data_IF_136704804262
#
_entry.id   IF_136704804262
#
_cell.length_a   1.000
_cell.length_b   1.000
_cell.length_c   1.000
_cell.angle_alpha   90.00
_cell.angle_beta   90.00
_cell.angle_gamma   90.00
#
_symmetry.space_group_name_H-M   'P 1'
#
loop_
_entity.id
_entity.type
_entity.pdbx_description
1 polymer ?
#
# COMPACT_ATOMS: atom_id res chain seq x y z
N UNK A 1 10.04 -64.50 12.12
CA UNK A 1 8.31 -64.76 11.58
C UNK A 1 7.85 -64.22 12.98
N UNK A 2 7.43 -62.83 13.04
CA UNK A 2 5.89 -63.02 11.92
C UNK A 2 6.03 -61.40 12.10
N UNK A 3 5.88 -60.57 11.05
CA UNK A 3 5.78 -58.68 11.25
C UNK A 3 4.25 -58.57 11.48
N UNK A 4 4.01 -57.29 12.09
CA UNK A 4 2.88 -56.95 11.71
C UNK A 4 2.85 -55.85 11.62
N UNK A 5 2.46 -55.01 10.36
CA UNK A 5 2.22 -53.30 10.42
C UNK A 5 1.23 -53.14 10.88
N UNK A 6 1.31 -51.92 11.93
CA UNK A 6 -0.15 -51.16 12.10
C UNK A 6 -0.18 -49.82 11.68
N UNK A 7 -1.02 -50.30 10.63
CA UNK A 7 -1.78 -48.89 9.82
C UNK A 7 -1.54 -47.89 10.47
N UNK A 8 -1.12 -46.65 10.06
CA UNK A 8 -1.53 -45.74 9.30
C UNK A 8 -3.43 -44.80 9.84
N UNK A 9 -2.97 -44.16 10.57
CA UNK A 9 -3.87 -42.67 10.37
C UNK A 9 -3.24 -41.65 10.63
N UNK A 10 -1.98 -41.05 10.04
CA UNK A 10 -1.86 -39.82 10.35
C UNK A 10 -3.09 -38.68 10.14
N UNK A 11 -3.66 -38.41 10.96
CA UNK A 11 -4.55 -37.49 11.23
C UNK A 11 -3.73 -35.95 10.52
N UNK A 12 -4.20 -35.70 9.36
CA UNK A 12 -3.46 -34.38 8.37
C UNK A 12 -4.26 -33.39 9.17
N UNK A 13 -4.04 -32.75 10.12
CA UNK A 13 -4.67 -31.69 10.80
C UNK A 13 -3.97 -30.70 9.96
N UNK A 14 -5.35 -29.62 9.55
CA UNK A 14 -5.65 -28.44 9.40
C UNK A 14 -4.33 -28.09 8.28
N UNK A 15 -5.12 -28.02 6.85
CA UNK A 15 -4.51 -27.08 6.55
C UNK A 15 -4.62 -25.84 6.50
N UNK A 16 -3.42 -24.76 6.77
CA UNK A 16 -3.90 -23.25 6.69
C UNK A 16 -5.12 -22.99 5.75
N UNK A 17 -5.89 -22.63 6.25
CA UNK A 17 -6.85 -21.56 5.08
C UNK A 17 -6.11 -20.52 5.58
N UNK A 18 -5.47 -20.21 4.22
CA UNK A 18 -5.01 -18.77 3.94
C UNK A 18 -6.02 -18.48 3.34
N UNK A 19 -6.62 -17.10 4.10
CA UNK A 19 -8.00 -16.80 3.70
C UNK A 19 -7.44 -16.35 2.66
N UNK A 20 -8.32 -16.62 0.98
CA UNK A 20 -8.18 -16.45 0.11
C UNK A 20 -9.53 -15.22 -0.04
N UNK A 21 -9.11 -13.76 0.13
CA UNK A 21 -10.01 -13.18 0.16
C UNK A 21 -11.65 -13.88 -1.44
N UNK A 22 -12.38 -13.53 -0.55
CA UNK A 22 -13.61 -13.64 -1.12
C UNK A 22 -14.37 -12.30 -2.36
N UNK A 23 -12.94 -11.18 -2.11
CA UNK A 23 -12.97 -10.26 -2.79
C UNK A 23 -12.27 -10.50 -4.13
N UNK A 24 -12.59 -10.04 -5.30
CA UNK A 24 -12.00 -9.97 -6.54
C UNK A 24 -10.66 -8.82 -6.72
N UNK A 25 -9.74 -9.19 -6.54
CA UNK A 25 -8.35 -7.87 -6.98
C UNK A 25 -9.34 -7.52 -8.31
N UNK A 26 -9.21 -6.13 -8.65
CA UNK A 26 -9.26 -5.29 -9.61
C UNK A 26 -7.94 -4.88 -10.41
N UNK A 27 -7.18 -4.35 -9.69
CA UNK A 27 -6.12 -3.64 -10.16
C UNK A 27 -5.02 -4.64 -9.13
N UNK A 28 -3.45 -4.67 -9.78
CA UNK A 28 -2.16 -5.08 -8.81
C UNK A 28 -1.46 -4.22 -9.57
N UNK A 29 -0.55 -3.29 -8.86
CA UNK A 29 0.62 -2.73 -8.99
C UNK A 29 1.95 -3.27 -8.32
N UNK A 30 2.88 -3.10 -9.02
CA UNK A 30 4.07 -3.18 -8.46
C UNK A 30 5.27 -2.41 -8.58
N UNK A 31 5.87 -1.62 -7.45
CA UNK A 31 6.81 -0.85 -7.26
C UNK A 31 8.01 -0.66 -6.47
N UNK A 32 9.32 -0.58 -6.97
CA UNK A 32 10.32 -0.34 -5.76
C UNK A 32 10.35 0.47 -4.45
N UNK A 33 10.73 0.50 -3.50
CA UNK A 33 10.73 1.09 -2.41
C UNK A 33 11.80 1.54 -2.18
N UNK A 34 12.60 2.79 -2.64
CA UNK A 34 13.28 3.88 -2.86
C UNK A 34 13.80 4.43 -1.38
N UNK A 35 13.07 3.89 -0.36
CA UNK A 35 13.05 4.39 1.08
C UNK A 35 12.90 3.44 1.99
N UNK A 36 13.20 2.43 1.22
CA UNK A 36 13.43 1.21 2.36
C UNK A 36 14.89 0.78 3.25
N UNK A 37 15.30 1.46 4.32
CA UNK A 37 16.55 1.52 4.36
C UNK A 37 17.16 0.49 5.59
N UNK A 38 16.47 -0.81 5.82
CA UNK A 38 16.81 -1.79 6.38
C UNK A 38 17.93 -2.36 5.68
N UNK A 39 18.87 -3.01 7.12
CA UNK A 39 20.25 -4.09 6.35
C UNK A 39 19.71 -5.27 6.66
N UNK A 40 20.26 -5.97 5.97
CA UNK A 40 20.08 -7.55 5.50
C UNK A 40 20.76 -8.50 6.54
N UNK A 41 19.86 -9.08 7.43
CA UNK A 41 20.11 -9.72 8.40
C UNK A 41 21.46 -10.96 8.04
N UNK A 42 21.48 -11.42 6.80
CA UNK A 42 22.91 -12.35 6.40
C UNK A 42 24.24 -11.46 6.04
N UNK A 43 24.24 -10.34 5.48
CA UNK A 43 25.38 -9.84 5.25
C UNK A 43 25.59 -8.54 5.55
N UNK A 44 24.83 -7.61 6.01
CA UNK A 44 24.90 -6.17 6.45
C UNK A 44 24.57 -5.50 5.95
N UNK A 45 24.38 -5.19 4.17
CA UNK A 45 24.64 -4.72 3.60
C UNK A 45 22.87 -4.06 3.79
N UNK A 46 22.81 -2.58 2.87
CA UNK A 46 21.30 -2.25 2.54
C UNK A 46 20.61 -3.03 1.89
N UNK A 47 19.40 -3.37 2.59
CA UNK A 47 18.38 -4.54 1.75
C UNK A 47 17.29 -3.15 0.83
N UNK A 48 16.90 -3.64 0.20
CA UNK A 48 15.37 -3.26 -0.96
C UNK A 48 14.66 -3.69 -0.74
N UNK A 49 13.67 -3.40 -1.09
CA UNK A 49 11.89 -3.55 -0.77
C UNK A 49 11.07 -3.71 -2.17
N UNK A 50 10.08 -4.52 -2.56
CA UNK A 50 8.91 -4.18 -3.91
C UNK A 50 8.03 -3.80 -2.87
N UNK A 51 7.35 -2.99 -3.56
CA UNK A 51 5.53 -2.71 -3.00
C UNK A 51 4.44 -3.40 -3.67
N UNK A 52 3.90 -4.26 -3.78
CA UNK A 52 2.41 -4.71 -3.99
C UNK A 52 1.44 -4.30 -3.60
N UNK A 53 0.46 -3.25 -4.58
CA UNK A 53 -0.90 -2.43 -4.08
C UNK A 53 -2.14 -3.29 -4.98
N UNK A 54 -2.55 -3.99 -4.13
CA UNK A 54 -4.01 -4.55 -4.92
C UNK A 54 -4.96 -4.08 -4.27
N UNK A 55 -5.72 -3.72 -5.17
CA UNK A 55 -7.26 -2.82 -5.19
C UNK A 55 -8.39 -4.22 -5.36
N UNK A 56 -9.33 -3.91 -4.32
CA UNK A 56 -9.99 -4.90 -4.65
C UNK A 56 -11.78 -4.77 -4.71
N UNK A 57 -12.65 -4.99 -5.00
CA UNK A 57 -13.89 -4.63 -5.43
C UNK A 57 -14.90 -3.72 -4.17
N UNK A 58 -14.43 -4.82 -2.85
CA UNK A 58 -15.19 -4.26 -1.78
C UNK A 58 -14.42 -2.97 -1.31
N UNK A 59 -13.44 -1.95 -2.09
CA UNK A 59 -12.39 -0.54 -1.74
C UNK A 59 -11.44 -1.44 -1.08
N UNK A 60 -11.48 -2.36 -0.55
CA UNK A 60 -9.89 -2.63 0.38
C UNK A 60 -9.30 -2.56 -0.99
N UNK A 61 -7.79 -1.94 0.39
CA UNK A 61 -6.43 -1.65 -0.78
C UNK A 61 -5.72 -2.37 0.23
N UNK A 62 -4.59 -3.49 -0.17
CA UNK A 62 -3.50 -4.33 0.59
C UNK A 62 -2.61 -3.98 -0.11
N UNK A 63 -1.44 -3.70 0.52
CA UNK A 63 -0.23 -3.29 0.59
C UNK A 63 0.85 -3.94 1.36
N UNK A 64 1.38 -4.65 -0.13
CA UNK A 64 2.70 -5.92 0.70
C UNK A 64 3.81 -5.69 0.35
N UNK A 65 4.76 -5.37 1.28
CA UNK A 65 6.22 -5.06 1.03
C UNK A 65 6.82 -6.59 1.20
N UNK A 66 7.90 -6.61 -0.06
CA UNK A 66 8.81 -7.78 -0.14
C UNK A 66 9.86 -7.26 0.18
N UNK A 67 11.06 -7.47 0.97
CA UNK A 67 12.17 -6.85 1.71
C UNK A 67 13.06 -8.45 0.79
N UNK A 68 13.99 -7.69 0.05
CA UNK A 68 15.42 -8.25 -0.39
C UNK A 68 16.28 -8.00 -0.52
N UNK A 69 17.43 -8.61 -0.28
CA UNK A 69 19.12 -8.43 -0.77
C UNK A 69 19.48 -8.78 -2.21
N UNK A 70 19.90 -7.65 -2.78
CA UNK A 70 20.27 -7.73 -4.00
C UNK A 70 22.03 -8.05 -4.27
N UNK A 71 22.62 -8.32 -3.29
CA UNK A 71 23.82 -8.67 -3.16
C UNK A 71 23.89 -10.24 -3.35
N UNK A 72 24.89 -10.93 -3.42
CA UNK A 72 24.97 -12.86 -3.79
C UNK A 72 24.62 -13.35 -2.52
N UNK A 73 24.07 -12.78 -1.42
CA UNK A 73 23.70 -13.72 -0.32
C UNK A 73 21.73 -13.71 -0.71
N UNK A 74 21.33 -13.10 -1.44
CA UNK A 74 19.99 -13.72 -1.97
C UNK A 74 18.95 -13.15 -0.69
N UNK A 75 19.10 -12.64 0.21
CA UNK A 75 18.15 -12.44 1.21
C UNK A 75 17.07 -12.57 1.00
N UNK A 76 15.91 -13.12 1.57
CA UNK A 76 14.60 -12.90 1.66
C UNK A 76 13.72 -12.89 2.68
N UNK A 77 13.39 -11.27 2.98
CA UNK A 77 12.79 -11.47 4.42
C UNK A 77 11.13 -11.37 4.46
N UNK A 78 10.97 -11.39 5.59
CA UNK A 78 8.99 -11.58 6.06
C UNK A 78 8.18 -10.35 5.15
N UNK A 79 7.31 -10.44 4.76
CA UNK A 79 6.66 -9.96 3.53
C UNK A 79 5.38 -9.05 4.75
N UNK A 80 5.69 -8.12 4.75
CA UNK A 80 5.19 -7.07 5.80
C UNK A 80 3.27 -6.79 5.04
N UNK A 81 2.66 -6.49 5.06
CA UNK A 81 1.12 -6.44 5.11
C UNK A 81 0.14 -5.46 5.75
N UNK A 82 0.05 -4.31 5.11
CA UNK A 82 -0.32 -2.95 5.34
C UNK A 82 -2.15 -3.21 4.70
N UNK A 83 -3.14 -2.78 5.35
CA UNK A 83 -4.61 -2.86 4.64
C UNK A 83 -4.72 -1.98 5.43
N UNK A 84 -5.59 -1.09 4.32
CA UNK A 84 -6.44 0.19 4.22
C UNK A 84 -8.18 -0.21 3.58
N UNK A 85 -8.26 0.08 4.71
CA UNK A 85 -10.06 0.15 4.31
C UNK A 85 -10.38 1.72 4.13
N UNK A 86 -11.16 1.80 2.77
CA UNK A 86 -11.90 3.14 2.40
C UNK A 86 -13.25 3.20 3.40
N UNK A 87 -13.06 3.84 4.52
CA UNK A 87 -14.38 4.37 5.34
C UNK A 87 -14.67 5.31 4.27
N UNK A 88 -16.04 4.82 3.60
CA UNK A 88 -16.99 5.61 2.91
C UNK A 88 -16.65 7.03 3.98
N UNK A 89 -16.58 8.25 3.39
CA UNK A 89 -16.55 9.28 3.83
C UNK A 89 -18.48 9.79 4.27
N UNK A 90 -18.43 9.58 5.39
CA UNK A 90 -20.22 10.22 5.35
C UNK A 90 -19.79 11.71 4.82
N UNK A 91 -20.94 11.95 3.92
CA UNK A 91 -21.18 13.09 3.31
C UNK A 91 -21.74 14.26 4.86
N UNK A 92 -20.27 15.19 4.55
CA UNK A 92 -19.61 16.10 6.03
C UNK A 92 -21.46 16.62 5.54
N UNK A 93 -22.20 16.55 7.37
CA UNK A 93 -23.34 17.19 7.43
C UNK A 93 -23.18 18.62 7.04
N UNK A 94 -21.82 19.78 7.30
CA UNK A 94 -21.95 20.92 6.65
C UNK A 94 -21.00 21.78 5.78
N UNK A 95 -21.32 22.17 4.81
CA UNK A 95 -20.29 22.94 4.03
C UNK A 95 -19.63 24.25 4.98
N UNK A 96 -18.54 24.77 3.82
CA UNK A 96 -17.19 25.42 5.26
C UNK A 96 -17.97 26.95 5.02
N UNK A 97 -18.15 27.45 5.55
CA UNK A 97 -18.49 29.03 5.42
C UNK A 97 -17.56 29.46 4.03
N UNK A 98 -18.61 29.89 3.08
CA UNK A 98 -17.90 30.32 2.14
C UNK A 98 -17.50 31.99 2.22
N UNK A 99 -16.06 31.78 2.11
CA UNK A 99 -15.30 33.56 2.68
C UNK A 99 -15.54 34.14 1.32
N UNK A 100 -16.63 34.96 1.48
CA UNK A 100 -16.27 36.12 -0.16
C UNK A 100 -14.63 37.06 0.76
N UNK A 101 -13.65 36.65 -0.20
CA UNK A 101 -12.63 37.48 -0.73
C UNK A 101 -13.28 38.44 -1.63
N UNK A 102 -14.04 39.55 -1.21
CA UNK A 102 -13.74 40.72 -2.11
C UNK A 102 -12.50 41.81 -2.28
N UNK A 103 -11.82 40.76 -3.62
CA UNK A 103 -10.47 41.44 -4.38
C UNK A 103 -11.12 42.56 -4.37
N UNK A 104 -10.73 44.17 -3.83
CA UNK A 104 -10.88 45.20 -4.56
C UNK A 104 -9.33 45.61 -4.90
N UNK A 105 -9.16 45.37 -6.33
CA UNK A 105 -7.84 45.82 -6.89
C UNK A 105 -8.74 47.41 -8.06
N UNK A 106 -8.49 48.11 -6.89
CA UNK A 106 -8.77 49.71 -7.14
C UNK A 106 -7.22 50.02 -8.22
N UNK A 107 -7.34 50.02 -9.60
CA UNK A 107 -6.39 50.53 -10.04
C UNK A 107 -6.15 51.84 -10.29
N UNK A 108 -5.62 52.94 -9.66
CA UNK A 108 -5.32 54.05 -9.90
C UNK A 108 -4.55 54.01 -11.47
N UNK A 109 -5.67 54.93 -12.52
CA UNK A 109 -4.69 55.06 -13.67
C UNK A 109 -3.83 55.96 -14.06
N UNK A 110 -2.89 55.89 -13.93
CA UNK A 110 -2.22 57.56 -14.26
C UNK A 110 -2.34 57.55 -15.61
N UNK A 111 -2.43 58.60 -16.29
CA UNK A 111 -2.16 59.49 -17.27
C UNK A 111 -2.66 59.46 -18.56
N UNK A 112 -4.14 60.32 -18.48
CA UNK A 112 -4.45 60.92 -19.37
C UNK A 112 -3.72 62.47 -19.79
N UNK A 113 -3.40 61.70 -21.17
CA UNK A 113 -1.73 62.50 -22.53
C UNK A 113 -3.31 63.55 -22.75
N UNK A 114 -3.10 65.08 -22.55
CA UNK A 114 -3.92 65.58 -22.99
C UNK A 114 -2.95 65.96 -25.01
N UNK A 115 -4.00 65.93 -25.50
CA UNK A 115 -3.13 66.46 -26.92
C UNK A 115 -4.10 67.32 -26.93
N UNK A 116 -3.36 68.60 -27.14
CA UNK A 116 -3.64 70.06 -27.83
C UNK A 116 -2.30 71.03 -28.07
#
# INVERSE_FOLDING_TARGET
MNSTPGSETTTRAGRSTEQQPTDRSLASNVTDVLDFFEKCPRCGYAAQATSTVRRYDSGRVVTLFHPTCALPCGWRGTVRVTEQQSISALPSPNPPPTVHIENQCDGEDPGTALIA
#
